data_IF_552542366751
#
_entry.id   IF_552542366751
#
_cell.length_a   1.000
_cell.length_b   1.000
_cell.length_c   1.000
_cell.angle_alpha   90.00
_cell.angle_beta   90.00
_cell.angle_gamma   90.00
#
_symmetry.space_group_name_H-M   'P 1'
#
loop_
_entity.id
_entity.type
_entity.pdbx_description
1 polymer ?
#
# COMPACT_ATOMS: atom_id res chain seq x y z
N UNK A 1 46.51 -47.29 -13.33
CA UNK A 1 44.78 -47.25 -14.30
C UNK A 1 44.19 -45.92 -13.52
N UNK A 2 44.14 -44.97 -14.70
CA UNK A 2 43.50 -42.94 -14.26
C UNK A 2 42.04 -43.11 -14.24
N UNK A 3 41.73 -42.45 -13.34
CA UNK A 3 40.09 -42.59 -13.06
C UNK A 3 39.29 -41.91 -14.31
N UNK A 4 37.98 -42.48 -14.49
CA UNK A 4 37.53 -41.70 -15.61
C UNK A 4 36.90 -40.85 -15.53
N UNK A 5 36.86 -40.33 -17.14
CA UNK A 5 36.54 -38.93 -17.03
C UNK A 5 34.42 -38.81 -16.79
N UNK A 6 34.37 -37.21 -16.18
CA UNK A 6 32.96 -37.39 -16.05
C UNK A 6 32.07 -37.45 -17.12
N UNK A 7 30.64 -37.30 -16.72
CA UNK A 7 29.61 -37.47 -18.13
C UNK A 7 29.74 -35.90 -18.42
N UNK A 8 29.41 -35.93 -19.97
CA UNK A 8 29.26 -34.80 -20.55
C UNK A 8 27.89 -34.34 -20.37
N UNK A 9 28.29 -32.77 -20.02
CA UNK A 9 26.62 -32.20 -20.04
C UNK A 9 26.59 -32.02 -21.42
N UNK A 10 25.31 -32.13 -21.96
CA UNK A 10 25.23 -31.37 -23.29
C UNK A 10 25.17 -30.20 -23.33
N UNK A 11 25.64 -29.09 -24.25
CA UNK A 11 25.87 -28.10 -24.39
C UNK A 11 25.04 -27.94 -25.50
N UNK A 12 23.41 -27.46 -25.42
CA UNK A 12 22.55 -27.08 -26.32
C UNK A 12 23.43 -25.15 -26.79
N UNK A 13 23.68 -25.03 -27.82
CA UNK A 13 24.11 -23.92 -28.99
C UNK A 13 22.92 -23.59 -29.34
N UNK A 14 22.17 -22.33 -28.77
CA UNK A 14 21.92 -21.57 -29.22
C UNK A 14 20.67 -20.73 -28.60
N UNK A 15 21.04 -19.35 -28.29
CA UNK A 15 20.47 -17.89 -28.64
C UNK A 15 21.27 -17.13 -27.77
N UNK A 16 21.82 -16.07 -28.15
CA UNK A 16 22.33 -14.72 -27.45
C UNK A 16 21.29 -14.35 -27.91
N UNK A 17 20.65 -13.60 -26.39
CA UNK A 17 19.86 -12.56 -26.36
C UNK A 17 20.35 -11.68 -25.14
N UNK A 18 21.10 -10.50 -25.71
CA UNK A 18 21.62 -9.86 -24.30
C UNK A 18 21.82 -10.12 -22.85
N UNK A 19 22.21 -8.78 -21.95
CA UNK A 19 22.41 -9.10 -20.39
C UNK A 19 21.12 -9.13 -20.39
N UNK A 20 20.96 -10.81 -19.82
CA UNK A 20 19.45 -11.21 -18.95
C UNK A 20 19.76 -10.39 -17.51
N UNK A 21 19.24 -9.13 -17.18
CA UNK A 21 18.87 -9.01 -15.90
C UNK A 21 18.34 -10.09 -15.32
N UNK A 22 19.36 -10.74 -13.95
CA UNK A 22 18.74 -12.03 -13.15
C UNK A 22 17.40 -11.50 -13.43
N UNK A 23 16.68 -12.80 -14.24
CA UNK A 23 15.14 -12.71 -13.89
C UNK A 23 14.45 -12.81 -12.12
N UNK A 24 14.24 -11.63 -12.02
CA UNK A 24 14.17 -11.22 -10.90
C UNK A 24 12.74 -12.48 -10.04
N UNK A 25 13.49 -13.64 -9.70
CA UNK A 25 12.56 -14.34 -8.46
C UNK A 25 12.54 -14.04 -7.07
N UNK A 26 12.70 -13.02 -6.48
CA UNK A 26 12.60 -12.56 -5.79
C UNK A 26 12.26 -10.68 -5.69
N UNK A 27 11.50 -10.28 -4.73
CA UNK A 27 10.89 -9.22 -4.55
C UNK A 27 12.13 -8.45 -3.28
N UNK A 28 13.09 -9.08 -3.01
CA UNK A 28 14.32 -8.29 -1.87
C UNK A 28 14.39 -7.01 -2.42
N UNK A 29 13.44 -5.94 -1.80
CA UNK A 29 14.08 -4.37 -2.20
C UNK A 29 13.07 -4.30 -3.91
N UNK A 30 12.04 -4.90 -4.22
CA UNK A 30 11.26 -4.73 -5.17
C UNK A 30 9.98 -4.53 -4.75
N UNK A 31 9.62 -4.33 -3.38
CA UNK A 31 8.21 -4.70 -3.03
C UNK A 31 7.61 -2.79 -3.95
N UNK A 32 5.94 -3.16 -4.18
CA UNK A 32 5.62 -2.25 -5.31
C UNK A 32 6.25 -1.17 -6.27
N UNK A 33 7.11 -2.31 -6.61
CA UNK A 33 7.77 -1.88 -8.12
C UNK A 33 6.73 -1.98 -9.38
N UNK A 34 7.05 -1.13 -10.93
CA UNK A 34 6.05 -1.23 -11.62
C UNK A 34 6.29 -2.71 -11.75
N UNK A 35 5.32 -2.50 -12.76
CA UNK A 35 5.35 -4.25 -14.00
C UNK A 35 5.84 -4.31 -14.86
N UNK A 36 6.75 -5.00 -14.55
CA UNK A 36 7.41 -5.45 -15.69
C UNK A 36 7.67 -6.57 -16.68
N UNK A 37 6.97 -6.70 -17.90
CA UNK A 37 6.90 -7.77 -18.46
C UNK A 37 7.54 -9.00 -18.83
N UNK A 38 9.57 -8.58 -18.80
CA UNK A 38 10.24 -9.22 -18.86
C UNK A 38 10.46 -9.83 -17.88
N UNK A 39 10.23 -10.06 -16.74
CA UNK A 39 10.10 -10.82 -15.00
C UNK A 39 9.67 -12.19 -15.32
N UNK A 40 9.76 -12.42 -14.62
CA UNK A 40 9.82 -14.12 -14.43
C UNK A 40 8.07 -13.70 -13.61
N UNK A 41 8.40 -13.04 -12.49
CA UNK A 41 7.26 -12.46 -11.10
C UNK A 41 7.23 -11.32 -11.17
N UNK A 42 6.25 -10.82 -10.31
CA UNK A 42 5.80 -9.62 -10.38
C UNK A 42 6.13 -9.19 -8.44
N UNK A 43 6.26 -8.34 -8.09
CA UNK A 43 6.49 -7.30 -6.55
C UNK A 43 5.53 -6.31 -6.50
N UNK A 44 4.78 -5.80 -7.57
CA UNK A 44 3.59 -4.70 -7.74
C UNK A 44 2.34 -5.05 -6.74
N UNK A 45 1.83 -4.35 -6.33
CA UNK A 45 0.51 -4.61 -5.35
C UNK A 45 -0.78 -5.41 -6.20
N UNK A 46 -0.48 -5.60 -7.65
CA UNK A 46 -1.87 -6.14 -8.14
C UNK A 46 -1.14 -7.77 -8.72
N UNK A 47 0.01 -7.86 -8.43
CA UNK A 47 0.04 -9.71 -8.80
C UNK A 47 -0.29 -10.40 -8.35
N UNK A 48 -1.39 -10.22 -7.04
CA UNK A 48 -2.15 -11.21 -6.31
C UNK A 48 -3.44 -11.56 -7.37
N UNK A 49 -3.76 -10.43 -7.61
CA UNK A 49 -4.67 -9.87 -8.93
C UNK A 49 -4.70 -10.91 -10.49
N UNK A 50 -3.44 -10.78 -10.46
CA UNK A 50 -2.72 -11.34 -11.74
C UNK A 50 -2.35 -12.89 -11.55
N UNK A 51 -2.04 -13.16 -10.46
CA UNK A 51 -1.72 -14.55 -9.75
C UNK A 51 0.07 -14.46 -10.17
N UNK A 52 0.84 -13.62 -10.45
CA UNK A 52 2.25 -13.73 -10.93
C UNK A 52 3.27 -13.37 -9.99
N UNK A 53 2.95 -13.10 -8.55
CA UNK A 53 3.57 -12.92 -7.77
C UNK A 53 4.77 -13.81 -7.44
N UNK A 54 6.19 -12.96 -7.31
CA UNK A 54 7.32 -13.61 -6.59
C UNK A 54 6.93 -14.32 -5.43
N UNK A 55 7.27 -15.95 -5.64
CA UNK A 55 7.12 -16.74 -4.27
C UNK A 55 7.83 -16.21 -3.06
N UNK A 56 8.27 -15.28 -2.86
CA UNK A 56 8.66 -14.39 -1.89
C UNK A 56 7.89 -13.16 -1.44
N UNK A 57 6.89 -12.81 -2.56
CA UNK A 57 6.81 -11.54 -2.62
C UNK A 57 5.75 -10.98 -0.90
N UNK A 58 4.80 -12.32 0.11
CA UNK A 58 4.36 -11.93 1.52
C UNK A 58 5.71 -11.85 2.01
N UNK A 59 6.71 -12.69 2.13
CA UNK A 59 7.57 -12.36 2.86
C UNK A 59 8.59 -11.15 2.98
N UNK A 60 8.25 -10.58 1.39
CA UNK A 60 9.11 -9.91 1.42
C UNK A 60 8.63 -8.38 1.55
N UNK A 61 7.01 -8.45 1.08
CA UNK A 61 5.99 -7.86 0.73
C UNK A 61 4.93 -7.27 1.30
N UNK A 62 4.53 -7.93 2.11
CA UNK A 62 3.26 -7.97 3.37
C UNK A 62 4.14 -7.35 4.30
N UNK A 63 5.06 -7.19 5.10
CA UNK A 63 5.12 -6.32 5.94
C UNK A 63 4.89 -5.02 5.34
N UNK A 64 5.06 -4.64 4.22
CA UNK A 64 4.87 -3.11 3.64
C UNK A 64 3.29 -3.06 3.33
N UNK A 65 2.37 -4.07 2.69
CA UNK A 65 1.02 -3.84 2.80
C UNK A 65 -0.22 -4.20 4.07
N UNK A 66 0.34 -4.90 4.83
CA UNK A 66 -0.11 -5.18 6.45
C UNK A 66 -0.96 -3.30 6.20
N UNK A 67 -2.17 -3.65 6.38
CA UNK A 67 -2.88 -2.39 6.83
C UNK A 67 -2.43 -1.89 8.12
N UNK A 68 -2.20 -0.86 8.15
CA UNK A 68 -0.98 -0.27 9.12
C UNK A 68 -1.91 -0.90 10.72
N UNK A 69 -1.14 -1.79 11.42
CA UNK A 69 -1.84 -2.73 12.96
C UNK A 69 -2.45 -0.68 13.01
N UNK A 70 -4.05 -1.65 13.81
CA UNK A 70 -4.64 -0.37 14.24
C UNK A 70 -3.86 0.47 15.33
N UNK A 71 -3.40 1.57 15.10
CA UNK A 71 -2.72 2.44 16.14
C UNK A 71 -2.91 2.14 17.36
N UNK A 72 -1.82 2.07 17.88
CA UNK A 72 -2.13 1.31 19.71
C UNK A 72 -3.36 2.50 20.44
N UNK A 73 -4.36 2.37 20.57
CA UNK A 73 -4.88 3.18 21.58
C UNK A 73 -4.30 3.92 22.34
N UNK A 74 -3.68 5.08 21.61
CA UNK A 74 -3.08 6.19 22.79
C UNK A 74 -3.81 6.89 23.04
N UNK A 75 -4.41 6.97 24.07
CA UNK A 75 -5.09 7.93 24.77
C UNK A 75 -3.84 8.98 25.32
N UNK A 76 -4.26 10.23 25.17
CA UNK A 76 -3.79 11.73 25.68
C UNK A 76 -2.17 11.93 25.74
N UNK A 77 -1.43 13.44 25.72
CA UNK A 77 -2.06 14.26 26.16
C UNK A 77 -0.88 15.44 25.31
N UNK A 78 -1.30 16.47 25.56
CA UNK A 78 -0.69 17.66 24.59
C UNK A 78 1.25 17.67 24.40
N UNK A 79 1.35 18.81 23.56
CA UNK A 79 2.45 19.79 23.61
C UNK A 79 3.65 19.73 22.80
N UNK A 80 3.87 19.83 21.24
CA UNK A 80 4.64 20.41 20.94
C UNK A 80 4.25 21.15 19.65
N UNK A 81 4.57 23.04 19.19
CA UNK A 81 4.29 23.30 18.48
C UNK A 81 5.78 24.09 18.39
N UNK A 82 6.18 24.80 17.39
CA UNK A 82 5.41 25.00 15.92
C UNK A 82 6.57 24.56 14.70
N UNK A 83 5.85 24.33 13.25
CA UNK A 83 6.26 25.09 12.06
C UNK A 83 4.79 24.72 11.27
N UNK A 84 5.36 25.45 10.07
CA UNK A 84 3.79 25.69 9.26
C UNK A 84 3.66 25.33 8.29
N UNK A 85 2.83 23.84 7.76
CA UNK A 85 2.69 23.16 6.83
C UNK A 85 1.10 23.09 7.11
N UNK A 86 0.06 23.22 6.89
CA UNK A 86 -1.10 23.05 6.58
C UNK A 86 -2.08 22.95 8.25
N UNK A 87 -3.58 23.10 8.45
CA UNK A 87 -4.13 23.00 9.46
C UNK A 87 -4.57 21.03 8.87
N UNK A 88 -3.44 20.44 9.81
CA UNK A 88 -3.70 18.65 10.07
C UNK A 88 -5.56 19.00 10.64
N UNK A 89 -6.15 18.46 10.04
CA UNK A 89 -7.18 18.48 10.48
C UNK A 89 -7.70 17.69 11.55
N UNK A 90 -7.86 18.20 12.35
CA UNK A 90 -7.82 17.71 14.24
C UNK A 90 -9.36 17.65 14.37
N UNK A 91 -10.39 18.25 13.27
CA UNK A 91 -11.40 19.03 13.80
C UNK A 91 -12.55 18.87 12.18
N UNK A 92 -13.76 18.29 11.94
CA UNK A 92 -14.76 18.57 10.93
C UNK A 92 -15.46 19.72 10.81
N UNK A 93 -15.52 20.55 11.90
CA UNK A 93 -16.44 21.88 12.04
C UNK A 93 -16.44 23.10 10.69
N UNK A 94 -15.76 23.06 9.46
CA UNK A 94 -15.55 23.65 8.75
C UNK A 94 -15.31 22.44 7.46
N UNK A 95 -15.23 21.40 7.89
CA UNK A 95 -14.12 20.22 6.31
C UNK A 95 -14.97 18.91 5.84
N UNK A 96 -16.45 19.09 6.66
CA UNK A 96 -17.90 18.53 5.94
C UNK A 96 -17.53 18.17 4.58
N UNK A 97 -17.28 16.64 3.88
CA UNK A 97 -17.39 16.81 2.37
C UNK A 97 -15.96 16.85 1.85
N UNK A 98 -14.88 17.29 3.09
CA UNK A 98 -13.42 17.75 2.02
C UNK A 98 -13.17 16.71 1.10
N UNK A 99 -11.97 17.13 0.34
CA UNK A 99 -11.02 15.55 -0.40
C UNK A 99 -10.60 15.04 0.60
N UNK A 100 -10.30 14.09 0.03
CA UNK A 100 -9.47 12.63 1.15
C UNK A 100 -7.79 13.14 0.94
N UNK A 101 -7.54 14.19 1.93
CA UNK A 101 -5.92 14.27 2.51
C UNK A 101 -5.10 13.15 3.21
N UNK A 102 -3.96 12.49 2.32
CA UNK A 102 -2.91 11.82 2.83
C UNK A 102 -2.20 12.19 4.17
N UNK A 103 -1.87 13.76 4.25
CA UNK A 103 -1.19 14.17 5.14
C UNK A 103 -1.82 14.90 6.78
N UNK A 104 -3.37 14.34 6.48
CA UNK A 104 -4.40 14.74 7.55
C UNK A 104 -4.22 13.50 8.32
N UNK A 105 -4.75 13.70 9.80
CA UNK A 105 -4.48 12.66 11.26
C UNK A 105 -5.53 12.12 10.70
N UNK A 106 -6.85 12.83 10.38
CA UNK A 106 -7.83 12.43 10.10
C UNK A 106 -8.51 12.87 9.15
N UNK A 107 -10.19 11.99 8.64
CA UNK A 107 -10.24 12.26 7.67
C UNK A 107 -12.13 13.07 7.57
N UNK A 108 -12.80 14.13 7.33
CA UNK A 108 -14.28 14.69 6.98
C UNK A 108 -14.46 14.15 5.49
N UNK A 109 -14.72 13.68 4.96
CA UNK A 109 -15.06 13.11 4.09
C UNK A 109 -16.08 12.09 3.96
N UNK A 110 -17.38 11.88 3.02
CA UNK A 110 -17.95 10.88 2.94
C UNK A 110 -17.97 9.45 3.26
N UNK A 111 -16.81 9.38 3.07
CA UNK A 111 -15.85 7.81 2.62
C UNK A 111 -15.12 7.73 4.43
N UNK A 112 -14.69 8.40 4.84
CA UNK A 112 -14.05 8.00 5.95
C UNK A 112 -14.73 7.05 7.09
N UNK A 113 -16.27 6.93 6.87
CA UNK A 113 -16.22 6.07 7.63
C UNK A 113 -16.12 4.30 7.01
N UNK A 114 -16.27 4.07 5.72
CA UNK A 114 -15.34 2.90 5.00
C UNK A 114 -14.15 2.93 5.14
N UNK A 115 -13.71 3.51 5.28
CA UNK A 115 -12.22 3.85 6.12
C UNK A 115 -11.82 3.76 7.01
N UNK A 116 -12.85 3.94 8.00
CA UNK A 116 -12.66 4.22 9.62
C UNK A 116 -11.46 5.20 10.04
N UNK A 117 -11.57 6.01 9.34
CA UNK A 117 -10.40 7.07 9.52
C UNK A 117 -10.51 8.36 9.68
N UNK A 118 -12.23 8.51 10.21
CA UNK A 118 -12.77 9.95 10.45
C UNK A 118 -12.26 10.59 11.32
N UNK A 119 -12.54 12.08 12.32
CA UNK A 119 -12.46 12.42 12.96
C UNK A 119 -13.14 12.16 13.92
N UNK A 120 -12.41 12.69 15.25
CA UNK A 120 -13.69 12.27 16.05
C UNK A 120 -14.89 12.77 16.05
N UNK A 121 -14.84 14.22 16.08
CA UNK A 121 -16.21 15.00 15.73
C UNK A 121 -16.85 15.21 14.58
N UNK A 122 -16.40 13.82 13.18
CA UNK A 122 -17.34 13.84 11.96
C UNK A 122 -18.85 13.75 12.47
N UNK A 123 -18.83 12.94 13.26
CA UNK A 123 -20.95 12.83 13.26
C UNK A 123 -21.30 14.16 13.94
N UNK A 124 -20.72 14.51 14.74
CA UNK A 124 -21.18 15.88 15.51
C UNK A 124 -21.50 17.17 14.58
N UNK A 125 -20.09 17.12 13.56
CA UNK A 125 -19.86 18.15 12.67
C UNK A 125 -20.85 17.76 11.10
N UNK A 126 -21.23 16.82 10.71
CA UNK A 126 -21.53 16.43 9.34
C UNK A 126 -22.93 15.43 9.47
N UNK A 127 -23.14 14.92 10.01
CA UNK A 127 -24.30 14.37 10.03
C UNK A 127 -25.47 15.45 9.67
N UNK A 128 -25.39 16.63 10.41
CA UNK A 128 -26.99 17.47 9.81
C UNK A 128 -26.53 17.43 8.14
N UNK A 129 -25.83 17.30 7.76
CA UNK A 129 -25.59 17.69 6.39
C UNK A 129 -25.69 16.57 5.16
N UNK A 130 -25.69 15.43 6.20
CA UNK A 130 -26.09 14.06 5.34
C UNK A 130 -27.59 13.64 5.58
N UNK A 131 -28.80 14.08 6.21
CA UNK A 131 -29.52 14.08 6.07
C UNK A 131 -30.95 13.85 5.22
N UNK A 132 -31.26 13.32 5.35
CA UNK A 132 -31.98 13.29 4.14
C UNK A 132 -32.96 14.61 4.21
N UNK A 133 -33.36 14.97 3.26
CA UNK A 133 -34.66 15.80 3.62
C UNK A 133 -35.69 15.22 4.12
N UNK A 134 -36.28 16.09 5.06
CA UNK A 134 -37.24 15.57 5.81
C UNK A 134 -38.42 15.21 4.98
N UNK A 135 -39.17 14.62 5.35
CA UNK A 135 -40.64 13.92 4.22
C UNK A 135 -41.04 15.22 4.53
N UNK A 136 -42.33 15.84 3.21
CA UNK A 136 -43.07 16.93 3.43
C UNK A 136 -44.44 16.41 4.36
N UNK A 137 -44.97 17.30 5.11
CA UNK A 137 -46.04 17.05 5.78
C UNK A 137 -47.23 16.64 5.13
#
# INVERSE_FOLDING_TARGET
APPAPPPKQHTDHSHNPQPFSPQATSCASKCNDNFDRHASCQCNSKCEQYQNCCGDYHAQCETQHAPPAPPPKQHTDHSHNPQPFSPQATSCASKCNDNFDRHASCQCNSKCEQYQNCCGDYHAQCETQHAPPAPPP
#
